data_IF_570767019415
#
_entry.id   IF_570767019415
#
_cell.length_a   1.000
_cell.length_b   1.000
_cell.length_c   1.000
_cell.angle_alpha   90.00
_cell.angle_beta   90.00
_cell.angle_gamma   90.00
#
_symmetry.space_group_name_H-M   'P 1'
#
loop_
_entity.id
_entity.type
_entity.pdbx_description
1 polymer ?
#
# COMPACT_ATOMS: atom_id res chain seq x y z
N UNK A 1 16.92 -5.51 14.47
CA UNK A 1 15.45 -5.10 14.46
C UNK A 1 15.86 -3.28 14.03
N UNK A 2 15.38 -2.47 12.80
CA UNK A 2 15.41 -1.76 12.52
C UNK A 2 13.56 -1.33 13.15
N UNK A 3 13.99 -0.44 14.62
CA UNK A 3 12.44 0.07 14.96
C UNK A 3 12.32 1.08 13.80
N UNK A 4 11.18 0.80 12.93
CA UNK A 4 10.60 2.03 12.14
C UNK A 4 9.87 3.02 13.04
N UNK A 5 10.27 3.90 12.85
CA UNK A 5 9.90 4.91 13.72
C UNK A 5 8.93 5.69 12.97
N UNK A 6 7.36 5.15 13.63
CA UNK A 6 6.29 5.51 13.46
C UNK A 6 5.64 6.81 13.52
N UNK A 7 6.67 7.93 14.16
CA UNK A 7 7.11 9.28 15.06
C UNK A 7 8.16 10.05 14.23
N UNK A 8 8.03 10.49 13.27
CA UNK A 8 8.98 11.15 12.54
C UNK A 8 9.27 12.62 13.38
N UNK A 9 10.82 12.33 13.94
CA UNK A 9 11.61 13.37 14.90
C UNK A 9 11.37 14.46 14.59
N UNK A 10 10.69 15.31 15.26
CA UNK A 10 10.88 16.46 15.17
C UNK A 10 11.77 17.97 14.91
N UNK A 11 13.37 17.25 15.03
CA UNK A 11 14.51 17.73 14.96
C UNK A 11 15.61 17.28 13.73
N UNK A 12 15.32 16.54 13.23
CA UNK A 12 15.41 16.11 11.76
C UNK A 12 14.90 17.16 10.62
N UNK A 13 15.74 17.50 9.03
CA UNK A 13 15.99 18.54 8.66
C UNK A 13 14.44 18.19 7.57
N UNK A 14 14.17 19.29 6.98
CA UNK A 14 12.86 19.20 6.42
C UNK A 14 12.76 18.32 5.41
N UNK A 15 13.56 17.98 4.65
CA UNK A 15 13.58 17.26 3.20
C UNK A 15 13.53 15.78 3.90
N UNK A 16 14.29 15.27 4.86
CA UNK A 16 13.88 14.18 5.50
C UNK A 16 12.31 13.59 5.88
N UNK A 17 12.28 14.49 6.76
CA UNK A 17 10.41 14.51 6.77
C UNK A 17 9.82 14.18 6.06
N UNK A 18 9.89 15.05 4.77
CA UNK A 18 9.31 14.57 3.42
C UNK A 18 9.15 13.31 2.77
N UNK A 19 10.30 12.60 2.75
CA UNK A 19 10.67 11.34 2.33
C UNK A 19 9.82 10.25 3.70
N UNK A 20 10.41 10.54 4.43
CA UNK A 20 9.44 9.73 5.84
C UNK A 20 8.20 9.42 5.52
N UNK A 21 7.47 10.54 5.29
CA UNK A 21 6.21 10.41 5.00
C UNK A 21 5.96 10.04 3.45
N UNK A 22 6.55 10.05 2.71
CA UNK A 22 6.33 9.68 1.50
C UNK A 22 6.49 8.00 1.71
N UNK A 23 7.43 7.60 2.28
CA UNK A 23 7.39 5.89 2.80
C UNK A 23 6.37 5.31 3.66
N UNK A 24 5.85 6.48 4.85
CA UNK A 24 4.74 5.77 5.65
C UNK A 24 3.30 5.62 4.78
N UNK A 25 3.05 6.93 3.71
CA UNK A 25 2.30 6.89 2.72
C UNK A 25 2.30 5.61 2.17
N UNK A 26 3.45 4.96 1.08
CA UNK A 26 3.84 4.24 0.30
C UNK A 26 2.95 3.06 1.35
N UNK A 27 3.66 2.47 2.50
CA UNK A 27 3.76 1.62 3.53
C UNK A 27 1.94 1.55 3.51
N UNK A 28 1.14 2.52 4.15
CA UNK A 28 0.06 2.77 4.24
C UNK A 28 -1.42 2.06 3.17
N UNK A 29 -0.35 1.95 1.60
CA UNK A 29 -1.06 2.34 0.27
C UNK A 29 -0.85 0.87 0.32
N UNK A 30 0.33 0.01 0.33
CA UNK A 30 0.43 -1.50 0.10
C UNK A 30 -0.31 -1.83 0.96
N UNK A 31 -0.46 -1.69 2.29
CA UNK A 31 -1.75 -2.04 3.25
C UNK A 31 -2.87 -2.26 2.64
N UNK A 32 -3.10 -0.77 2.33
CA UNK A 32 -4.95 -0.80 2.07
C UNK A 32 -4.81 -1.54 1.15
N UNK A 33 -4.28 -1.51 -0.23
CA UNK A 33 -4.15 -2.67 -1.44
C UNK A 33 -4.38 -3.83 -1.15
N UNK A 34 -3.50 -4.50 -0.29
CA UNK A 34 -3.43 -5.81 0.03
C UNK A 34 -4.59 -5.78 0.93
N UNK A 35 -5.87 -5.16 1.64
CA UNK A 35 -6.73 -5.59 2.26
C UNK A 35 -7.95 -5.80 0.95
N UNK A 36 -8.00 -4.87 0.05
CA UNK A 36 -8.49 -4.77 -1.14
C UNK A 36 -8.81 -6.45 -1.98
N UNK A 37 -7.47 -6.36 -2.48
CA UNK A 37 -7.28 -7.80 -3.25
C UNK A 37 -8.17 -8.82 -1.97
N UNK A 38 -7.57 -8.74 -0.67
CA UNK A 38 -7.98 -9.94 -0.03
C UNK A 38 -9.75 -10.01 -0.21
N UNK A 39 -10.48 -8.80 0.25
CA UNK A 39 -12.04 -8.78 0.00
C UNK A 39 -12.47 -8.73 -1.28
N UNK A 40 -11.83 -8.60 -2.79
CA UNK A 40 -11.93 -8.89 -3.77
C UNK A 40 -12.28 -10.51 -3.91
N UNK A 41 -11.15 -11.34 -3.49
CA UNK A 41 -11.03 -12.84 -3.51
C UNK A 41 -12.26 -12.96 -2.52
N UNK A 42 -12.66 -12.67 -1.99
CA UNK A 42 -13.57 -13.29 -0.69
C UNK A 42 -15.11 -12.57 -1.44
N UNK A 43 -15.21 -11.74 -1.76
CA UNK A 43 -16.29 -11.65 -2.66
C UNK A 43 -16.61 -12.58 -3.93
N UNK A 44 -15.39 -12.91 -4.86
CA UNK A 44 -15.43 -13.51 -5.99
C UNK A 44 -15.82 -15.27 -5.74
N UNK A 45 -15.23 -15.52 -4.56
CA UNK A 45 -15.23 -16.63 -4.06
C UNK A 45 -16.19 -17.33 -3.11
N UNK A 46 -16.28 -17.17 -1.71
CA UNK A 46 -16.39 -17.60 -0.80
C UNK A 46 -18.22 -17.46 -0.58
N UNK A 47 -18.51 -15.91 -0.77
CA UNK A 47 -19.68 -14.93 -1.28
C UNK A 47 -20.24 -15.05 -2.58
N UNK A 48 -19.49 -15.49 -3.51
CA UNK A 48 -20.52 -15.44 -4.81
C UNK A 48 -21.47 -15.82 -4.83
N UNK A 49 -22.45 -17.01 -3.59
CA UNK A 49 -23.75 -17.17 -3.55
C UNK A 49 -24.58 -16.18 -3.20
N UNK A 50 -23.94 -14.91 -2.51
CA UNK A 50 -24.72 -14.41 -2.11
C UNK A 50 -24.35 -12.66 -2.29
N UNK A 51 -23.90 -12.58 -3.75
CA UNK A 51 -23.93 -11.23 -4.60
C UNK A 51 -23.56 -11.06 -5.70
N UNK A 52 -24.84 -10.23 -6.32
CA UNK A 52 -25.12 -10.03 -7.71
C UNK A 52 -23.97 -10.30 -9.07
N UNK A 53 -23.92 -10.82 -9.72
CA UNK A 53 -22.92 -10.48 -10.98
C UNK A 53 -22.41 -9.51 -11.13
N UNK A 54 -22.99 -8.18 -11.39
CA UNK A 54 -22.43 -6.97 -11.62
C UNK A 54 -22.11 -6.12 -10.48
N UNK A 55 -22.29 -6.75 -9.27
CA UNK A 55 -21.10 -6.68 -8.12
C UNK A 55 -20.14 -6.91 -7.96
N UNK A 56 -19.79 -8.52 -8.36
CA UNK A 56 -18.66 -9.28 -8.57
C UNK A 56 -17.77 -8.91 -9.70
N UNK A 57 -18.08 -8.04 -10.88
CA UNK A 57 -17.78 -7.57 -12.05
C UNK A 57 -16.84 -6.18 -11.26
N UNK A 58 -17.65 -5.50 -10.26
CA UNK A 58 -17.53 -4.42 -10.27
C UNK A 58 -16.06 -4.72 -9.33
N UNK A 59 -16.66 -5.19 -8.08
CA UNK A 59 -14.96 -5.23 -7.59
C UNK A 59 -14.23 -5.99 -8.28
N UNK A 60 -14.35 -7.13 -9.20
CA UNK A 60 -12.81 -7.71 -9.94
C UNK A 60 -12.36 -6.43 -10.73
N UNK A 61 -12.82 -5.40 -11.63
CA UNK A 61 -12.39 -4.26 -11.84
C UNK A 61 -11.50 -3.12 -10.66
N UNK A 62 -12.20 -2.90 -9.88
CA UNK A 62 -11.80 -2.12 -8.65
C UNK A 62 -10.31 -2.58 -8.43
N UNK A 63 -10.06 -4.41 -8.17
CA UNK A 63 -8.88 -4.43 -8.27
C UNK A 63 -8.20 -4.50 -8.83
N UNK A 64 -8.30 -4.48 -10.12
CA UNK A 64 -7.33 -4.46 -11.18
C UNK A 64 -6.82 -2.95 -11.00
N UNK A 65 -7.13 -1.86 -10.76
CA UNK A 65 -7.02 -0.35 -10.37
C UNK A 65 -6.82 -0.53 -9.12
N UNK A 66 -6.39 -0.96 -7.97
CA UNK A 66 -6.07 -0.98 -6.53
C UNK A 66 -4.89 -1.93 -6.77
N UNK A 67 -4.17 -2.44 -7.40
CA UNK A 67 -3.18 -3.64 -7.52
C UNK A 67 -2.19 -2.27 -8.44
N UNK A 68 -2.60 -2.04 -9.11
CA UNK A 68 -1.99 -1.01 -9.98
C UNK A 68 -1.68 0.69 -9.33
N UNK A 69 -2.48 0.33 -8.13
CA UNK A 69 -1.66 1.71 -6.79
C UNK A 69 -0.92 0.99 -5.95
N UNK A 70 -0.82 0.01 -5.82
CA UNK A 70 -0.13 -1.00 -4.47
C UNK A 70 1.53 -1.36 -5.69
N UNK A 71 1.68 -0.97 -6.93
CA UNK A 71 2.55 -1.43 -7.76
C UNK A 71 3.21 0.31 -7.11
N UNK A 72 2.67 0.93 -7.57
CA UNK A 72 3.07 2.86 -7.46
C UNK A 72 3.82 2.91 -5.57
N UNK A 73 2.75 2.73 -5.17
CA UNK A 73 3.18 2.18 -3.47
C UNK A 73 4.32 1.77 -2.94
N UNK A 74 4.77 0.64 -3.52
CA UNK A 74 6.09 -0.09 -3.71
C UNK A 74 7.02 0.38 -4.08
N UNK A 75 6.89 1.39 -5.49
CA UNK A 75 7.93 1.75 -5.93
C UNK A 75 8.10 3.25 -4.88
N UNK A 76 7.33 3.80 -4.58
CA UNK A 76 7.47 5.13 -3.70
C UNK A 76 8.52 4.48 -2.23
N UNK A 77 8.05 3.30 -2.32
CA UNK A 77 9.08 2.58 -0.87
C UNK A 77 10.44 2.38 -1.28
N UNK A 78 10.64 1.52 -2.45
CA UNK A 78 11.99 1.41 -3.23
C UNK A 78 12.65 3.11 -2.93
N UNK A 79 11.87 3.77 -3.39
CA UNK A 79 12.78 5.43 -3.83
C UNK A 79 12.99 5.92 -2.39
N UNK A 80 12.40 5.96 -1.38
CA UNK A 80 12.06 6.24 -0.49
C UNK A 80 13.32 5.35 0.71
N UNK A 81 13.12 4.43 0.56
CA UNK A 81 14.50 3.42 0.94
C UNK A 81 16.00 3.93 0.83
N UNK A 82 15.80 4.14 -0.94
CA UNK A 82 17.60 4.37 -1.91
C UNK A 82 17.70 5.85 -1.11
N UNK A 83 16.59 6.51 -0.74
CA UNK A 83 17.38 8.08 -0.87
C UNK A 83 17.76 7.93 0.67
N UNK A 84 17.27 7.54 1.61
CA UNK A 84 17.94 7.05 3.15
C UNK A 84 18.57 6.12 3.16
N UNK A 85 19.82 6.01 1.97
CA UNK A 85 20.87 4.87 2.19
C UNK A 85 20.72 3.56 2.45
N UNK A 86 19.71 3.61 2.76
CA UNK A 86 19.57 1.60 3.40
C UNK A 86 18.89 0.69 2.56
N UNK A 87 20.03 -0.17 2.40
CA UNK A 87 19.76 -1.32 1.06
C UNK A 87 18.33 -1.80 1.50
N UNK A 88 17.46 -2.23 0.68
CA UNK A 88 16.30 -2.75 0.47
C UNK A 88 16.59 -4.12 0.90
N UNK A 89 16.22 -4.74 1.42
CA UNK A 89 16.95 -6.08 1.94
C UNK A 89 15.17 -7.07 2.05
#
# INVERSE_FOLDING_TARGET
>A
MKHFPLFVDSNKPSAFRQYMRCIVGGNWLMLVSLLVIISSIIISYPLAQAFSIPMQITAHISTIVFAGVLKVGYVLRCVGFNELGQEVI
#
